data_IF_263843550209
#
_entry.id   IF_263843550209
#
_cell.length_a   1.000
_cell.length_b   1.000
_cell.length_c   1.000
_cell.angle_alpha   90.00
_cell.angle_beta   90.00
_cell.angle_gamma   90.00
#
_symmetry.space_group_name_H-M   'P 1'
#
loop_
_entity.id
_entity.type
_entity.pdbx_description
1 polymer ?
#
# COMPACT_ATOMS: atom_id res chain seq x y z
N UNK A 1 14.51 -31.83 -29.59
CA UNK A 1 13.66 -32.90 -29.47
C UNK A 1 13.98 -33.66 -28.54
N UNK A 2 15.07 -34.05 -28.15
CA UNK A 2 15.39 -35.24 -26.90
C UNK A 2 15.33 -34.63 -25.55
N UNK A 3 15.70 -33.39 -25.62
CA UNK A 3 16.13 -32.48 -24.52
C UNK A 3 14.48 -32.36 -23.68
N UNK A 4 13.24 -31.64 -24.68
CA UNK A 4 12.22 -31.60 -24.15
C UNK A 4 11.08 -32.98 -24.28
N UNK A 5 11.15 -33.95 -24.37
CA UNK A 5 10.30 -35.01 -23.82
C UNK A 5 11.07 -35.56 -22.57
N UNK A 6 12.93 -35.36 -22.53
CA UNK A 6 13.35 -35.53 -21.22
C UNK A 6 12.70 -34.48 -20.36
N UNK A 7 12.86 -33.38 -20.29
CA UNK A 7 12.16 -32.65 -19.39
C UNK A 7 10.41 -32.48 -18.95
N UNK A 8 9.73 -32.94 -19.89
CA UNK A 8 8.31 -33.82 -19.63
C UNK A 8 8.14 -34.81 -18.97
N UNK A 9 9.45 -35.68 -19.00
CA UNK A 9 9.45 -36.79 -18.27
C UNK A 9 9.51 -36.60 -16.22
N UNK A 10 10.54 -36.04 -16.26
CA UNK A 10 10.99 -35.12 -15.43
C UNK A 10 9.34 -34.44 -14.58
N UNK A 11 9.04 -33.95 -15.18
CA UNK A 11 7.76 -32.85 -14.61
C UNK A 11 6.82 -33.84 -14.41
N UNK A 12 6.54 -35.04 -14.95
CA UNK A 12 5.84 -35.82 -15.11
C UNK A 12 6.06 -36.61 -13.13
N UNK A 13 7.12 -36.80 -13.56
CA UNK A 13 7.92 -37.52 -12.70
C UNK A 13 7.51 -36.51 -10.98
N UNK A 14 7.72 -35.41 -10.78
CA UNK A 14 7.76 -34.30 -9.63
C UNK A 14 6.11 -34.26 -9.17
N UNK A 15 5.17 -33.99 -10.63
CA UNK A 15 3.81 -33.79 -10.29
C UNK A 15 3.13 -35.29 -9.59
N UNK A 16 3.36 -36.51 -9.72
CA UNK A 16 3.03 -37.61 -9.29
C UNK A 16 3.41 -37.78 -7.67
N UNK A 17 4.74 -37.49 -7.38
CA UNK A 17 5.48 -37.69 -6.30
C UNK A 17 4.67 -36.46 -5.09
N UNK A 18 4.17 -35.35 -5.92
CA UNK A 18 3.62 -34.00 -5.15
C UNK A 18 2.09 -34.58 -4.88
N UNK A 19 1.29 -35.34 -6.10
CA UNK A 19 0.27 -35.59 -6.16
C UNK A 19 0.11 -36.64 -4.90
N UNK A 20 0.98 -37.47 -4.97
CA UNK A 20 1.53 -38.48 -3.77
C UNK A 20 0.89 -38.34 -2.54
N UNK A 21 1.61 -36.86 -2.42
CA UNK A 21 1.62 -36.74 -0.65
C UNK A 21 0.33 -36.04 -0.52
N UNK A 22 -0.59 -35.52 -1.48
CA UNK A 22 -1.85 -35.47 -1.12
C UNK A 22 -2.74 -36.24 -1.17
N UNK A 23 -2.84 -37.78 -1.66
CA UNK A 23 -3.57 -38.87 -1.60
C UNK A 23 -3.93 -38.83 -3.21
N UNK A 24 -3.23 -37.99 -4.22
CA UNK A 24 -4.23 -37.91 -5.34
C UNK A 24 -3.11 -38.90 -6.55
N UNK A 25 -4.24 -39.13 -7.64
CA UNK A 25 -3.59 -39.34 -8.72
C UNK A 25 -3.29 -38.61 -10.12
N UNK A 26 -2.79 -38.25 -10.56
CA UNK A 26 -2.03 -37.58 -11.63
C UNK A 26 -2.60 -37.74 -13.00
N UNK A 27 -3.82 -37.87 -13.51
CA UNK A 27 -4.04 -38.24 -14.78
C UNK A 27 -3.46 -37.81 -15.94
N UNK A 28 -3.15 -38.35 -17.04
CA UNK A 28 -2.62 -37.63 -18.17
C UNK A 28 -2.85 -36.56 -18.84
N UNK A 29 -4.58 -36.31 -18.17
CA UNK A 29 -5.17 -35.01 -19.07
C UNK A 29 -4.75 -34.29 -17.37
N UNK A 30 -4.61 -33.95 -16.18
CA UNK A 30 -4.34 -33.36 -15.41
C UNK A 30 -2.42 -32.76 -15.44
N UNK A 31 -2.14 -33.94 -15.63
CA UNK A 31 -0.92 -33.95 -16.11
C UNK A 31 0.37 -32.63 -17.24
N UNK A 32 -1.19 -32.50 -18.47
CA UNK A 32 -1.30 -31.68 -19.55
C UNK A 32 -1.36 -30.47 -19.52
N UNK A 33 -2.33 -30.59 -18.18
CA UNK A 33 -2.87 -28.96 -17.95
C UNK A 33 -1.62 -28.47 -17.38
N UNK A 34 -0.96 -28.84 -16.43
CA UNK A 34 0.52 -28.19 -15.22
C UNK A 34 1.22 -27.64 -16.33
N UNK A 35 1.73 -28.98 -17.31
CA UNK A 35 2.55 -28.53 -18.22
C UNK A 35 2.50 -27.67 -18.79
N UNK A 36 1.22 -27.35 -19.75
CA UNK A 36 1.07 -26.50 -20.28
C UNK A 36 0.97 -24.89 -19.77
N UNK A 37 0.43 -24.87 -18.22
CA UNK A 37 0.78 -23.88 -17.72
C UNK A 37 1.94 -23.25 -17.14
N UNK A 38 3.04 -24.18 -16.96
CA UNK A 38 4.34 -23.75 -16.88
C UNK A 38 5.70 -23.95 -17.43
N UNK A 39 5.25 -24.38 -18.78
CA UNK A 39 6.11 -24.11 -20.13
C UNK A 39 6.49 -23.42 -19.95
N UNK A 40 6.39 -22.32 -19.89
CA UNK A 40 6.93 -20.36 -19.57
C UNK A 40 8.30 -20.70 -19.29
N UNK A 41 8.11 -22.11 -18.29
CA UNK A 41 9.43 -21.67 -16.69
C UNK A 41 10.39 -22.67 -17.12
N UNK A 42 11.33 -22.40 -16.63
CA UNK A 42 12.52 -23.96 -16.72
C UNK A 42 12.34 -24.64 -15.35
N UNK A 43 12.20 -26.13 -16.12
CA UNK A 43 11.97 -27.00 -15.14
C UNK A 43 12.87 -26.94 -13.38
N UNK A 44 14.06 -26.37 -13.34
CA UNK A 44 14.45 -25.97 -12.13
C UNK A 44 13.77 -25.03 -11.35
N UNK A 45 12.76 -24.27 -11.61
CA UNK A 45 12.32 -22.84 -11.02
C UNK A 45 11.22 -23.28 -10.71
N UNK A 46 10.70 -24.48 -11.51
CA UNK A 46 9.69 -24.94 -11.39
C UNK A 46 9.19 -26.20 -10.23
N UNK A 47 10.49 -26.79 -9.86
CA UNK A 47 11.17 -27.75 -8.92
C UNK A 47 11.28 -27.42 -7.76
N UNK A 48 12.12 -25.74 -8.16
CA UNK A 48 11.82 -25.31 -6.60
C UNK A 48 10.26 -24.37 -5.67
N UNK A 49 9.85 -24.35 -6.86
CA UNK A 49 8.22 -23.60 -6.56
C UNK A 49 7.46 -24.62 -5.85
N UNK A 50 7.21 -25.86 -6.52
CA UNK A 50 7.19 -27.23 -5.61
C UNK A 50 7.33 -27.74 -4.61
N UNK A 51 8.69 -27.48 -4.72
CA UNK A 51 9.36 -28.00 -2.64
C UNK A 51 9.08 -26.52 -2.17
N UNK A 52 8.87 -25.20 -2.28
CA UNK A 52 8.43 -24.28 -1.59
C UNK A 52 7.32 -24.19 -0.79
N UNK A 53 6.30 -25.08 -1.89
CA UNK A 53 4.69 -24.78 -1.76
C UNK A 53 4.95 -26.03 -0.69
N UNK A 54 5.43 -27.27 -0.61
CA UNK A 54 5.06 -28.87 0.15
C UNK A 54 5.63 -28.04 2.04
N UNK A 55 6.62 -27.23 2.01
CA UNK A 55 7.22 -26.94 3.32
C UNK A 55 6.51 -25.37 3.92
N UNK A 56 5.83 -25.45 2.86
CA UNK A 56 4.93 -23.76 3.68
C UNK A 56 3.50 -24.28 4.72
N UNK A 57 3.98 -23.74 6.17
CA UNK A 57 2.91 -24.41 6.55
C UNK A 57 1.33 -24.36 6.77
N UNK A 58 1.22 -23.38 5.87
CA UNK A 58 -0.20 -23.00 5.84
C UNK A 58 -0.77 -23.45 4.35
N UNK A 59 0.12 -22.94 3.15
CA UNK A 59 -0.20 -23.37 1.85
C UNK A 59 0.05 -24.54 1.50
N UNK A 60 1.18 -25.95 1.98
CA UNK A 60 1.30 -26.98 1.59
C UNK A 60 0.24 -28.21 2.40
N UNK A 61 -0.43 -27.48 3.17
CA UNK A 61 -1.71 -28.16 3.67
C UNK A 61 -2.72 -28.19 2.18
N UNK A 62 -2.68 -27.82 1.18
CA UNK A 62 -3.48 -28.39 0.19
C UNK A 62 -2.50 -29.18 -1.45
N UNK A 63 -3.10 -29.37 -2.22
CA UNK A 63 -2.51 -30.20 -3.02
C UNK A 63 -2.57 -28.35 -4.01
N UNK A 64 -1.35 -28.36 -5.06
CA UNK A 64 -1.08 -26.92 -5.27
C UNK A 64 -1.80 -27.16 -7.24
N UNK A 65 -2.75 -25.91 -6.78
CA UNK A 65 -3.23 -25.78 -8.59
C UNK A 65 -2.00 -24.83 -9.26
N UNK A 66 -1.77 -25.12 -10.43
CA UNK A 66 -0.91 -24.73 -11.43
C UNK A 66 -0.60 -22.80 -11.13
N UNK A 67 -1.61 -22.04 -10.78
CA UNK A 67 -1.77 -20.76 -10.09
C UNK A 67 -0.77 -20.70 -8.93
N UNK A 68 -1.21 -21.40 -7.86
CA UNK A 68 -0.35 -21.43 -7.13
C UNK A 68 1.37 -21.51 -6.94
N UNK A 69 1.77 -22.60 -8.03
CA UNK A 69 2.96 -22.73 -8.34
C UNK A 69 3.55 -21.84 -8.90
N UNK A 70 2.99 -21.14 -10.21
CA UNK A 70 3.20 -19.41 -11.09
C UNK A 70 3.43 -18.74 -9.63
N UNK A 71 2.60 -18.28 -8.76
CA UNK A 71 2.34 -17.23 -7.93
C UNK A 71 4.16 -17.84 -6.83
N UNK A 72 4.28 -18.87 -6.58
CA UNK A 72 5.61 -19.49 -5.77
C UNK A 72 6.75 -19.28 -6.65
N UNK A 73 6.74 -19.24 -8.33
CA UNK A 73 7.73 -18.98 -8.96
C UNK A 73 7.77 -17.26 -8.83
N UNK A 74 6.81 -16.44 -9.21
CA UNK A 74 6.95 -15.05 -9.68
C UNK A 74 7.75 -14.54 -7.93
N UNK A 75 7.65 -15.19 -6.81
CA UNK A 75 8.06 -15.04 -5.62
C UNK A 75 9.51 -15.14 -5.80
N UNK A 76 9.73 -16.53 -6.22
CA UNK A 76 11.40 -16.77 -6.65
C UNK A 76 11.97 -16.08 -7.22
N UNK A 77 11.21 -15.43 -8.53
CA UNK A 77 12.04 -14.60 -9.30
C UNK A 77 12.39 -12.71 -8.70
N UNK A 78 11.87 -12.65 -7.15
CA UNK A 78 11.77 -11.57 -7.07
C UNK A 78 10.60 -10.42 -7.38
N UNK A 79 9.75 -11.06 -8.29
CA UNK A 79 8.82 -11.02 -8.81
C UNK A 79 7.96 -10.07 -7.80
N UNK A 80 7.23 -8.67 -7.45
CA UNK A 80 6.58 -8.36 -6.17
C UNK A 80 4.88 -9.42 -6.64
N UNK A 81 4.37 -9.83 -5.81
CA UNK A 81 2.82 -10.85 -5.82
C UNK A 81 2.24 -8.81 -5.30
N UNK A 82 1.32 -9.39 -5.92
CA UNK A 82 -0.22 -8.42 -5.12
C UNK A 82 -0.04 -8.12 -3.94
N UNK A 83 -0.03 -7.45 -3.46
CA UNK A 83 0.07 -6.41 -1.81
C UNK A 83 -1.49 -7.31 -1.45
N UNK A 84 -1.28 -7.42 -0.29
CA UNK A 84 -2.68 -7.97 0.41
C UNK A 84 -3.30 -6.40 0.57
N UNK A 85 -4.90 -6.40 1.00
CA UNK A 85 -5.25 -4.82 0.96
C UNK A 85 -4.92 -3.95 2.04
N UNK A 86 -4.62 -4.82 2.86
CA UNK A 86 -4.47 -3.63 4.00
C UNK A 86 -2.77 -2.94 4.02
N UNK A 87 -1.62 -4.27 3.58
CA UNK A 87 -0.27 -3.55 2.60
C UNK A 87 -0.37 -2.31 2.42
N UNK A 88 -1.39 -2.49 1.02
CA UNK A 88 -1.42 -1.93 -0.08
C UNK A 88 -2.25 -0.11 0.55
N UNK A 89 -2.94 -0.09 1.60
CA UNK A 89 -3.66 0.99 2.00
C UNK A 89 -2.27 1.40 3.38
N UNK A 90 -1.72 0.56 3.90
CA UNK A 90 -0.43 1.25 4.94
C UNK A 90 0.72 2.12 3.69
N UNK A 91 0.61 1.06 2.54
CA UNK A 91 1.40 2.10 1.78
C UNK A 91 1.10 3.49 1.25
N UNK A 92 -0.14 3.41 0.86
CA UNK A 92 -0.81 4.44 0.66
C UNK A 92 -1.21 5.63 0.69
N UNK A 93 -0.97 5.42 2.64
CA UNK A 93 -1.11 6.85 3.77
C UNK A 93 -0.31 7.69 3.69
N UNK A 94 0.71 7.67 3.78
CA UNK A 94 1.74 8.96 3.44
C UNK A 94 1.06 9.55 2.56
N UNK A 95 0.30 9.00 1.28
CA UNK A 95 0.25 10.25 0.06
C UNK A 95 -0.88 10.97 0.51
N UNK A 96 -1.90 10.78 1.98
CA UNK A 96 -2.66 11.87 2.14
C UNK A 96 -1.91 13.40 2.54
N UNK A 97 -0.37 13.42 2.64
CA UNK A 97 0.36 14.57 2.51
C UNK A 97 0.99 14.90 1.21
N UNK A 98 0.69 15.82 0.37
CA UNK A 98 1.37 16.08 -0.94
C UNK A 98 2.64 16.18 -0.80
N UNK A 99 3.66 16.71 0.02
CA UNK A 99 4.69 16.43 0.68
C UNK A 99 5.74 15.65 0.31
N UNK A 100 4.90 14.19 0.96
CA UNK A 100 4.99 12.88 0.86
C UNK A 100 5.44 12.42 -0.64
N UNK A 101 6.42 11.33 -0.84
CA UNK A 101 6.07 10.45 -2.09
C UNK A 101 6.16 9.16 -1.86
N UNK A 102 5.51 8.82 -2.29
CA UNK A 102 5.02 6.77 -2.18
C UNK A 102 5.24 6.22 -3.51
N UNK A 103 5.68 4.96 -3.58
CA UNK A 103 6.03 3.93 -4.59
C UNK A 103 4.74 2.95 -4.36
N UNK A 104 4.32 2.90 -5.19
CA UNK A 104 2.41 2.61 -5.61
C UNK A 104 2.68 2.04 -6.95
N UNK A 105 1.79 0.75 -6.79
CA UNK A 105 1.16 0.02 -8.26
C UNK A 105 0.12 1.03 -8.47
N UNK A 106 -0.55 1.09 -10.00
CA UNK A 106 -1.61 1.61 -10.85
C UNK A 106 -2.87 1.47 -10.11
N UNK A 107 -2.73 0.32 -9.61
CA UNK A 107 -4.04 -0.41 -8.55
C UNK A 107 -4.38 -0.07 -7.62
N UNK A 108 -3.39 0.45 -6.76
CA UNK A 108 -2.87 1.40 -5.42
C UNK A 108 -3.58 3.11 -5.60
N UNK A 109 -3.11 3.23 -6.72
CA UNK A 109 -2.85 4.65 -7.03
C UNK A 109 -4.76 4.81 -7.28
N UNK A 110 -5.22 4.26 -7.91
CA UNK A 110 -6.50 4.39 -8.75
C UNK A 110 -7.93 4.23 -7.36
N UNK A 111 -7.07 3.07 -6.79
CA UNK A 111 -7.98 2.81 -5.12
C UNK A 111 -7.53 3.71 -4.31
N UNK A 112 -6.98 4.35 -3.90
CA UNK A 112 -6.69 5.76 -3.17
C UNK A 112 -7.19 6.89 -3.71
N UNK A 113 -7.41 7.31 -5.14
CA UNK A 113 -8.12 8.48 -5.45
C UNK A 113 -9.95 8.36 -5.25
N UNK A 114 -10.43 6.86 -5.17
CA UNK A 114 -11.71 6.73 -4.85
C UNK A 114 -11.99 6.97 -3.10
N UNK A 115 -10.70 6.83 -2.52
CA UNK A 115 -10.51 6.76 -0.94
C UNK A 115 -10.07 8.08 -0.52
N UNK A 116 -9.84 8.95 -1.08
CA UNK A 116 -9.15 10.64 -1.00
C UNK A 116 -10.21 11.35 -0.82
N UNK A 117 -11.28 11.82 -1.38
CA UNK A 117 -12.46 12.26 -1.09
C UNK A 117 -12.97 12.17 0.72
N UNK A 118 -13.57 10.72 0.84
CA UNK A 118 -14.02 10.53 2.27
C UNK A 118 -12.46 10.37 2.94
N UNK A 119 -11.51 10.75 3.09
CA UNK A 119 -10.42 10.91 3.67
C UNK A 119 -10.38 12.27 3.94
N UNK A 120 -10.07 13.08 3.05
CA UNK A 120 -10.77 14.67 3.09
C UNK A 120 -11.76 15.34 4.22
N UNK A 121 -12.93 14.61 4.44
CA UNK A 121 -13.94 14.42 4.64
C UNK A 121 -13.42 14.03 6.41
N UNK A 122 -12.61 13.55 6.51
CA UNK A 122 -12.46 13.04 7.85
C UNK A 122 -12.57 11.70 8.52
N UNK A 123 -13.09 10.95 7.69
CA UNK A 123 -14.06 9.34 8.08
C UNK A 123 -12.80 8.41 7.52
N UNK A 124 -11.60 8.59 8.06
CA UNK A 124 -10.85 7.45 8.11
C UNK A 124 -11.07 5.83 8.10
N UNK A 125 -12.11 5.02 7.92
CA UNK A 125 -12.87 4.14 8.23
C UNK A 125 -13.53 3.78 7.06
N UNK A 126 -13.89 4.80 6.47
CA UNK A 126 -15.03 4.84 5.18
C UNK A 126 -13.92 4.79 3.92
N UNK A 127 -12.79 5.98 4.58
CA UNK A 127 -12.10 5.78 3.51
C UNK A 127 -11.36 4.20 3.43
N UNK A 128 -10.74 3.86 4.26
CA UNK A 128 -9.89 2.53 4.31
C UNK A 128 -11.02 1.34 4.05
N UNK A 129 -12.50 1.61 3.88
CA UNK A 129 -13.28 0.96 3.59
C UNK A 129 -13.69 0.86 1.44
N UNK A 130 -13.82 1.90 1.51
CA UNK A 130 -13.98 2.61 0.49
C UNK A 130 -12.63 2.11 -0.76
N UNK A 131 -11.10 1.94 -0.04
CA UNK A 131 -9.65 1.53 -0.35
C UNK A 131 -9.73 0.12 -0.63
N UNK A 132 -10.34 -0.61 0.03
CA UNK A 132 -9.73 -2.38 0.41
C UNK A 132 -10.96 -2.41 -0.47
N UNK A 133 -12.34 -2.17 -0.48
CA UNK A 133 -13.08 -2.61 -1.88
C UNK A 133 -12.89 -2.17 -3.52
N UNK A 134 -12.08 -1.25 -3.62
CA UNK A 134 -12.09 -0.74 -4.63
C UNK A 134 -10.16 -1.69 -5.43
N UNK A 135 -9.23 -1.55 -4.03
CA UNK A 135 -8.12 -2.50 -4.95
C UNK A 135 -7.85 -3.71 -4.77
N UNK A 136 -9.10 -4.21 -4.45
CA UNK A 136 -9.20 -5.77 -4.33
C UNK A 136 -10.01 -6.12 -5.61
N UNK A 137 -10.82 -5.24 -6.08
CA UNK A 137 -12.01 -5.44 -7.59
C UNK A 137 -10.70 -5.35 -8.32
N UNK A 138 -9.52 -4.01 -8.30
CA UNK A 138 -8.81 -4.31 -9.43
C UNK A 138 -7.50 -4.80 -9.37
N UNK A 139 -7.26 -5.40 -8.18
CA UNK A 139 -6.69 -6.07 -8.33
C UNK A 139 -6.79 -8.02 -8.43
N UNK A 140 -8.32 -7.95 -8.94
CA UNK A 140 -8.70 -9.18 -9.17
C UNK A 140 -8.73 -9.24 -10.69
N UNK A 141 -9.21 -7.89 -11.30
CA UNK A 141 -9.19 -8.10 -12.65
C UNK A 141 -7.88 -7.93 -13.23
N UNK A 142 -7.01 -7.26 -12.70
CA UNK A 142 -5.92 -7.35 -13.22
C UNK A 142 -5.17 -8.91 -13.14
N UNK A 143 -5.15 -9.42 -12.23
CA UNK A 143 -4.80 -11.11 -12.12
C UNK A 143 -5.46 -11.87 -13.32
N UNK A 144 -6.55 -11.33 -13.26
CA UNK A 144 -7.87 -12.84 -14.37
C UNK A 144 -7.32 -11.91 -15.63
N UNK A 145 -6.47 -10.88 -16.31
CA UNK A 145 -5.98 -10.87 -17.68
C UNK A 145 -4.60 -11.20 -17.71
N UNK A 146 -4.12 -11.70 -16.27
CA UNK A 146 -2.98 -12.18 -16.15
C UNK A 146 -1.52 -10.81 -16.45
N UNK A 147 -1.87 -9.81 -15.95
CA UNK A 147 -1.35 -8.42 -15.58
C UNK A 147 -0.40 -8.75 -14.03
N UNK A 148 0.83 -8.53 -14.45
CA UNK A 148 1.78 -8.05 -12.94
C UNK A 148 2.03 -6.98 -12.59
N UNK A 149 2.11 -6.48 -10.95
CA UNK A 149 1.65 -5.58 -10.52
C UNK A 149 3.02 -4.33 -11.43
N UNK A 150 2.60 -3.19 -11.97
CA UNK A 150 3.51 -2.13 -12.17
C UNK A 150 3.59 -1.27 -11.47
N UNK A 151 4.65 -1.14 -10.62
CA UNK A 151 5.52 -0.20 -9.61
C UNK A 151 5.90 0.79 -9.98
N UNK A 152 4.94 2.54 -9.53
CA UNK A 152 5.46 3.72 -9.97
C UNK A 152 5.66 4.77 -9.30
N UNK A 153 6.56 5.21 -8.98
CA UNK A 153 6.32 6.76 -8.21
C UNK A 153 5.46 8.01 -8.20
N UNK A 154 4.85 8.28 -6.86
CA UNK A 154 4.21 9.25 -6.84
C UNK A 154 4.96 10.24 -6.02
N UNK A 155 5.71 11.50 -7.30
CA UNK A 155 6.43 12.63 -6.63
C UNK A 155 5.77 13.49 -5.23
N UNK A 156 6.34 13.22 -4.59
CA UNK A 156 6.32 15.12 -3.89
C UNK A 156 7.09 15.54 -3.70
N UNK A 157 6.44 17.02 -3.43
CA UNK A 157 7.43 18.39 -3.48
C UNK A 157 8.56 18.06 -2.74
N UNK A 158 9.14 17.45 -1.78
CA UNK A 158 9.90 17.43 -0.84
C UNK A 158 11.15 16.19 -1.65
N UNK A 159 12.05 16.67 -2.22
CA UNK A 159 13.37 15.92 -3.41
C UNK A 159 14.06 15.05 -2.25
N UNK A 160 14.34 15.27 -0.97
CA UNK A 160 15.07 14.50 -0.25
C UNK A 160 13.99 12.82 0.32
N UNK A 161 12.69 13.73 0.39
CA UNK A 161 12.38 12.05 0.85
C UNK A 161 11.81 11.14 -0.58
N UNK A 162 11.88 12.19 -1.74
CA UNK A 162 11.58 11.02 -2.89
C UNK A 162 12.80 10.15 -3.05
N UNK A 163 14.07 10.61 -2.39
CA UNK A 163 15.95 9.59 -2.91
C UNK A 163 15.15 8.70 -1.72
N UNK A 164 15.30 8.72 -0.52
CA UNK A 164 14.68 7.64 0.53
C UNK A 164 13.85 6.52 0.24
N UNK A 165 12.73 6.79 0.12
CA UNK A 165 11.57 5.90 -0.51
C UNK A 165 11.94 5.49 -1.97
N UNK A 166 12.22 6.00 -2.99
CA UNK A 166 13.14 5.40 -4.33
C UNK A 166 14.61 4.58 -3.48
N UNK A 167 15.12 4.91 -2.67
CA UNK A 167 16.03 3.73 -2.38
C UNK A 167 15.64 2.53 -1.44
N UNK A 168 14.86 2.77 -0.96
CA UNK A 168 14.16 1.79 -0.01
C UNK A 168 13.61 0.85 -0.94
N UNK A 169 12.81 1.28 -2.01
CA UNK A 169 11.74 0.78 -2.30
C UNK A 169 12.69 -0.47 -4.02
N UNK A 170 13.79 -0.14 -3.96
CA UNK A 170 14.70 -0.69 -4.88
C UNK A 170 15.93 -1.81 -4.04
N UNK A 171 15.65 -1.47 -2.83
CA UNK A 171 16.43 -2.32 -1.64
C UNK A 171 15.15 -3.56 -1.56
N UNK A 172 14.18 -3.25 -1.24
CA UNK A 172 13.15 -4.19 -0.83
C UNK A 172 12.62 -4.81 -2.28
N UNK A 173 13.11 -4.68 -3.23
CA UNK A 173 12.47 -5.37 -4.62
C UNK A 173 11.66 -4.88 -5.37
N UNK A 174 10.71 -3.43 -4.53
CA UNK A 174 9.55 -3.25 -5.40
C UNK A 174 9.59 -2.35 -6.45
N UNK A 175 10.30 -1.96 -6.92
CA UNK A 175 11.54 -1.21 -7.89
C UNK A 175 12.63 -1.63 -8.72
N UNK A 176 12.20 -1.86 -9.92
CA UNK A 176 13.40 -2.46 -11.10
C UNK A 176 14.63 -1.29 -10.87
N UNK A 177 15.61 -1.47 -10.90
CA UNK A 177 17.05 -0.65 -10.85
C UNK A 177 16.50 0.45 -11.74
N UNK A 178 16.28 -0.16 -13.52
CA UNK A 178 16.48 0.81 -14.34
C UNK A 178 15.72 1.84 -14.13
N UNK A 179 14.72 1.42 -13.40
CA UNK A 179 12.99 2.46 -13.05
C UNK A 179 13.66 3.49 -12.28
N UNK A 180 14.51 3.39 -11.10
CA UNK A 180 14.69 3.94 -10.05
C UNK A 180 16.22 4.50 -10.39
N UNK A 181 17.10 4.66 -11.55
CA UNK A 181 18.01 5.61 -12.22
C UNK A 181 17.38 6.91 -12.50
N UNK A 182 16.50 6.69 -13.50
CA UNK A 182 15.87 8.24 -13.40
C UNK A 182 15.54 9.07 -12.20
N UNK A 183 15.48 8.73 -10.95
CA UNK A 183 15.14 9.25 -9.96
C UNK A 183 16.69 9.48 -8.88
N UNK A 184 17.73 9.05 -9.62
CA UNK A 184 18.90 8.99 -8.89
C UNK A 184 19.60 10.20 -10.10
N UNK A 185 19.33 10.29 -11.07
CA UNK A 185 19.98 11.40 -11.84
C UNK A 185 19.52 12.55 -11.80
N UNK A 186 18.84 12.83 -10.92
CA UNK A 186 18.64 14.55 -10.58
C UNK A 186 19.21 14.79 -9.43
N UNK A 187 20.35 14.17 -9.28
CA UNK A 187 21.03 14.93 -7.96
C UNK A 187 21.99 15.98 -9.03
N UNK A 188 22.15 17.41 -8.62
CA UNK A 188 23.48 17.82 -8.79
C UNK A 188 24.84 17.15 -8.28
N UNK A 189 25.39 16.37 -8.50
CA UNK A 189 26.74 15.66 -7.81
C UNK A 189 27.62 16.35 -7.10
N UNK A 190 27.47 16.36 -5.81
CA UNK A 190 27.82 16.86 -5.13
C UNK A 190 29.38 17.19 -5.27
N UNK A 191 30.50 17.83 -5.97
CA UNK A 191 31.44 18.17 -5.62
C UNK A 191 32.01 18.63 -6.98
N UNK A 192 32.01 19.53 -8.23
CA UNK A 192 32.53 20.42 -8.27
C UNK A 192 31.97 21.69 -8.98
N UNK A 193 32.31 22.76 -8.29
CA UNK A 193 32.04 23.98 -8.64
C UNK A 193 31.17 25.08 -9.90
N UNK A 194 30.62 26.42 -9.29
CA UNK A 194 31.08 27.44 -8.53
C UNK A 194 29.63 28.07 -8.32
N UNK A 195 29.65 29.01 -7.16
CA UNK A 195 29.69 30.00 -6.65
C UNK A 195 28.81 31.27 -7.79
N UNK A 196 27.44 31.26 -7.78
CA UNK A 196 26.67 32.25 -8.14
C UNK A 196 25.39 32.10 -8.22
N UNK A 197 24.48 31.64 -6.94
CA UNK A 197 22.71 31.72 -6.83
C UNK A 197 22.89 32.87 -6.32
N UNK A 198 22.00 33.91 -7.82
CA UNK A 198 21.66 35.27 -7.29
C UNK A 198 20.70 35.55 -6.30
N UNK A 199 21.36 36.95 -5.84
CA UNK A 199 20.97 37.44 -4.65
C UNK A 199 19.39 37.56 -5.05
N UNK A 200 18.42 37.61 -5.69
CA UNK A 200 17.26 37.86 -6.18
C UNK A 200 16.70 36.63 -5.54
N UNK A 201 17.20 35.49 -5.92
CA UNK A 201 16.89 33.79 -5.83
C UNK A 201 16.69 33.34 -4.43
N UNK A 202 17.93 34.24 -3.44
CA UNK A 202 18.21 33.71 -2.16
C UNK A 202 16.97 35.14 -1.35
N UNK A 203 17.13 35.99 -1.85
CA UNK A 203 15.68 36.91 -1.07
C UNK A 203 14.41 36.70 -1.30
N UNK A 204 14.25 36.00 -2.27
CA UNK A 204 12.42 35.16 -2.61
C UNK A 204 12.68 34.13 -1.64
N UNK A 205 13.35 33.36 -1.92
CA UNK A 205 13.49 32.10 -0.61
C UNK A 205 13.42 32.58 0.50
N UNK A 206 13.86 33.24 1.01
CA UNK A 206 13.87 33.49 2.49
C UNK A 206 12.65 34.62 2.95
N UNK A 207 11.94 35.12 1.48
CA UNK A 207 10.65 36.03 1.86
C UNK A 207 9.81 34.71 1.96
N UNK A 208 9.79 33.86 1.02
CA UNK A 208 8.61 32.15 0.90
C UNK A 208 8.98 31.33 2.26
N UNK A 209 9.96 31.36 2.63
CA UNK A 209 10.25 30.87 4.12
C UNK A 209 9.33 31.65 5.23
N UNK A 210 9.37 33.14 5.34
CA UNK A 210 8.82 33.71 6.05
C UNK A 210 7.55 33.54 5.91
N UNK A 211 6.72 33.81 4.60
CA UNK A 211 5.26 33.80 4.28
C UNK A 211 4.77 32.27 4.65
N UNK A 212 5.10 31.23 4.88
CA UNK A 212 5.34 29.77 5.37
C UNK A 212 4.94 29.50 6.80
N UNK A 213 6.07 30.44 7.04
CA UNK A 213 6.14 30.59 8.93
C UNK A 213 4.74 30.96 9.53
N UNK A 214 4.17 32.26 8.91
CA UNK A 214 3.89 33.29 9.29
C UNK A 214 2.32 32.26 8.93
N UNK A 215 1.82 32.19 7.68
CA UNK A 215 0.96 30.87 7.77
C UNK A 215 0.42 30.56 8.61
N UNK A 216 1.29 29.59 8.68
CA UNK A 216 1.41 28.53 9.99
C UNK A 216 0.74 28.63 11.08
N UNK A 217 1.69 29.70 11.64
CA UNK A 217 1.46 30.66 13.22
C UNK A 217 0.11 31.31 13.08
N UNK A 218 -0.35 31.64 11.89
CA UNK A 218 -1.79 31.88 12.07
C UNK A 218 -3.24 31.21 12.03
N UNK A 219 -2.80 29.89 11.43
CA UNK A 219 -3.36 29.05 11.12
C UNK A 219 -3.71 28.45 12.82
N UNK A 220 -2.51 27.87 13.81
CA UNK A 220 -2.31 27.58 14.58
C UNK A 220 -2.99 28.92 15.68
N UNK A 221 -2.88 30.06 15.64
CA UNK A 221 -3.67 30.42 16.61
C UNK A 221 -5.12 30.97 16.02
N UNK A 222 -5.43 31.05 15.21
CA UNK A 222 -7.19 30.62 14.43
C UNK A 222 -7.73 29.39 15.22
N UNK A 223 -6.97 28.41 15.19
CA UNK A 223 -7.08 27.27 15.79
C UNK A 223 -7.12 27.24 17.44
N UNK A 224 -5.92 28.13 18.56
CA UNK A 224 -6.36 28.05 19.64
C UNK A 224 -7.68 28.80 19.80
N UNK A 225 -7.82 30.09 19.36
CA UNK A 225 -8.67 30.88 19.39
C UNK A 225 -10.15 29.91 19.39
N UNK A 226 -10.49 29.02 17.97
CA UNK A 226 -11.47 28.69 17.87
C UNK A 226 -11.95 27.31 18.90
N UNK A 227 -10.91 26.92 19.46
CA UNK A 227 -10.58 26.32 20.04
C UNK A 227 -10.95 26.18 21.77
N UNK A 228 -10.17 27.61 22.13
CA UNK A 228 -11.27 28.36 23.32
C UNK A 228 -12.45 29.12 23.36
N UNK A 229 -13.01 29.51 22.27
CA UNK A 229 -14.12 29.22 22.32
C UNK A 229 -15.35 28.62 22.34
N UNK A 230 -14.95 27.21 21.73
CA UNK A 230 -15.50 26.29 21.68
C UNK A 230 -15.61 24.99 23.47
N UNK A 231 -14.44 25.82 23.95
CA UNK A 231 -14.26 25.55 25.08
C UNK A 231 -15.57 26.26 26.16
N UNK A 232 -15.59 27.26 26.05
CA UNK A 232 -16.51 27.86 27.02
C UNK A 232 -17.91 28.30 26.40
N UNK A 233 -17.88 27.68 25.14
CA UNK A 233 -19.23 27.25 24.91
C UNK A 233 -19.98 25.90 25.40
N UNK A 234 -19.01 25.03 25.43
CA UNK A 234 -19.60 24.12 26.25
C UNK A 234 -19.29 24.05 27.54
N UNK A 235 -18.50 24.41 28.71
CA UNK A 235 -19.00 24.79 29.79
C UNK A 235 -19.83 25.93 29.85
N UNK A 236 -20.31 26.75 28.88
CA UNK A 236 -21.82 27.87 29.57
C UNK A 236 -22.89 26.36 29.36
N UNK A 237 -23.08 25.62 28.30
CA UNK A 237 -24.17 24.22 28.15
C UNK A 237 -24.21 23.61 29.20
N UNK A 238 -23.07 23.05 29.74
CA UNK A 238 -22.78 22.27 30.88
C UNK A 238 -23.05 22.61 32.25
N UNK A 239 -23.08 24.26 32.63
CA UNK A 239 -23.76 25.12 33.48
C UNK A 239 -25.40 25.57 33.39
N UNK A 240 -25.92 25.41 32.70
CA UNK A 240 -26.99 25.28 31.93
C UNK A 240 -28.01 24.14 32.11
N UNK A 241 -27.39 23.22 31.60
CA UNK A 241 -27.72 22.01 31.50
C UNK A 241 -27.68 21.53 33.29
N UNK A 242 -26.06 21.68 34.47
CA UNK A 242 -26.93 21.86 35.64
C UNK A 242 -28.32 22.22 36.02
N UNK A 243 -27.96 23.66 36.03
CA UNK A 243 -29.54 24.64 36.30
C UNK A 243 -30.76 23.75 35.98
N UNK A 244 -31.33 23.62 34.94
CA UNK A 244 -32.02 23.03 34.39
C UNK A 244 -32.76 21.71 35.20
N UNK A 245 -31.31 20.76 35.63
CA UNK A 245 -31.26 19.74 36.06
C UNK A 245 -32.15 19.82 37.83
N UNK A 246 -31.04 20.95 38.23
CA UNK A 246 -31.44 21.46 39.61
C UNK A 246 -32.86 21.80 39.71
N UNK A 247 -33.60 22.96 39.24
CA UNK A 247 -35.06 23.09 38.68
C UNK A 247 -36.14 22.26 38.72
N UNK A 248 -35.42 21.30 38.02
CA UNK A 248 -36.55 19.81 37.64
C UNK A 248 -36.36 19.00 39.34
N UNK A 249 -35.59 19.36 39.83
CA UNK A 249 -35.36 18.62 41.25
C UNK A 249 -35.85 19.26 42.19
N UNK A 250 -36.23 20.51 42.15
CA UNK A 250 -37.01 21.26 43.42
C UNK A 250 -38.83 21.28 42.88
N UNK A 251 -39.00 20.66 42.23
CA UNK A 251 -40.20 20.73 41.46
C UNK A 251 -40.85 19.43 42.46
N UNK A 252 -40.60 18.46 41.93
CA UNK A 252 -40.84 16.86 42.39
C UNK A 252 -40.83 16.88 43.83
N UNK A 253 -40.84 17.60 45.37
CA UNK A 253 -40.72 17.70 46.24
C UNK A 253 -42.25 18.24 46.77
N UNK A 254 -42.35 18.34 46.54
CA UNK A 254 -44.23 18.66 46.99
C UNK A 254 -44.86 17.54 46.99
N UNK A 255 -44.71 16.55 47.97
CA UNK A 255 -45.76 15.61 47.82
C UNK A 255 -46.51 15.95 49.32
N UNK A 256 -48.28 15.83 48.93
CA UNK A 256 -49.49 16.44 49.57
C UNK A 256 -49.53 16.32 50.93
N UNK A 257 -49.39 16.73 51.92
CA UNK A 257 -49.76 16.27 52.89
C UNK A 257 -51.27 16.90 52.88
N UNK A 258 -52.66 16.57 53.68
CA UNK A 258 -53.79 16.72 54.03
C UNK A 258 -54.47 17.91 53.42
#
# INVERSE_FOLDING_TARGET
>A
MREAETEKREFAEIMKAILAIYGKDGSKAVLKIYWNALLPYDIETVRQAFSNWVIDPEQGRFSPKPADIIRNIQNIDGKPDWLSANEAWALALPAQDEANTVVWTNEIAQAWSIAQPIMQEGDKIGARMAFIAAYERLAKAAQGTGRSPSWSVSEGWDKETVKRTVEQAVTTGLLPRPKAEKYQLLLPEKGKAGNEVPTKIRQFLDELKGRIKQDQEARESTWRDESIRLQASLEHKYQESLQQTADHGLQNNKITED
#
